data_IF_750454331644
#
_entry.id   IF_750454331644
#
_cell.length_a   1.000
_cell.length_b   1.000
_cell.length_c   1.000
_cell.angle_alpha   90.00
_cell.angle_beta   90.00
_cell.angle_gamma   90.00
#
_symmetry.space_group_name_H-M   'P 1'
#
loop_
_entity.id
_entity.type
_entity.pdbx_description
1 polymer ?
#
# COMPACT_ATOMS: atom_id res chain seq x y z
N UNK A 1 -13.30 21.22 13.63
CA UNK A 1 -13.74 21.81 14.21
C UNK A 1 -14.20 21.32 16.00
N UNK A 2 -14.48 20.36 15.87
CA UNK A 2 -14.86 19.33 17.28
C UNK A 2 -13.56 19.27 17.84
N UNK A 3 -12.26 19.53 17.46
CA UNK A 3 -11.24 20.00 18.53
C UNK A 3 -10.95 21.45 19.42
N UNK A 4 -11.60 21.99 18.61
CA UNK A 4 -11.82 23.62 18.71
C UNK A 4 -12.83 23.39 19.92
N UNK A 5 -14.03 22.70 19.93
CA UNK A 5 -15.02 22.72 21.09
C UNK A 5 -14.75 21.93 22.22
N UNK A 6 -13.35 20.84 21.81
CA UNK A 6 -13.08 20.45 23.07
C UNK A 6 -11.99 20.90 23.93
N UNK A 7 -11.39 21.96 23.56
CA UNK A 7 -10.67 23.02 23.76
C UNK A 7 -11.05 24.31 24.41
N UNK A 8 -12.42 24.21 24.18
CA UNK A 8 -13.18 25.38 24.36
C UNK A 8 -12.77 26.55 23.95
N UNK A 9 -12.41 26.87 22.84
CA UNK A 9 -12.19 27.85 21.90
C UNK A 9 -13.25 28.52 21.19
N UNK A 10 -14.66 27.35 21.02
CA UNK A 10 -15.50 27.64 19.88
C UNK A 10 -16.60 26.89 20.86
N UNK A 11 -17.81 27.92 21.01
CA UNK A 11 -19.13 27.92 22.17
C UNK A 11 -19.62 26.62 21.64
N UNK A 12 -19.87 26.21 19.92
CA UNK A 12 -20.56 25.35 19.22
C UNK A 12 -20.01 25.19 17.66
N UNK A 13 -20.31 23.57 17.47
CA UNK A 13 -19.39 23.50 16.10
C UNK A 13 -20.52 23.59 14.98
N UNK A 14 -20.32 24.48 13.89
CA UNK A 14 -21.11 25.22 13.17
C UNK A 14 -21.64 24.05 12.34
N UNK A 15 -20.25 22.93 11.66
CA UNK A 15 -21.36 22.12 11.11
C UNK A 15 -22.14 20.63 11.77
N UNK A 16 -22.40 20.49 12.85
CA UNK A 16 -23.34 20.12 14.19
C UNK A 16 -24.44 19.81 13.34
N UNK A 17 -24.71 20.82 12.53
CA UNK A 17 -26.15 20.69 11.78
C UNK A 17 -26.12 20.54 10.36
N UNK A 18 -25.40 20.49 10.22
CA UNK A 18 -24.85 20.60 8.01
C UNK A 18 -24.87 18.88 7.52
N UNK A 19 -25.79 18.39 6.92
CA UNK A 19 -25.87 16.85 6.28
C UNK A 19 -24.22 16.89 5.53
N UNK A 20 -23.10 15.97 5.38
CA UNK A 20 -22.33 16.17 4.68
C UNK A 20 -23.24 15.61 2.95
N UNK A 21 -22.74 16.88 2.03
CA UNK A 21 -23.03 16.29 0.57
C UNK A 21 -22.92 15.01 0.46
N UNK A 22 -23.94 13.52 0.02
CA UNK A 22 -24.02 12.59 -0.78
C UNK A 22 -22.62 12.59 -1.96
N UNK A 23 -21.72 11.75 -1.50
CA UNK A 23 -20.46 11.68 -2.35
C UNK A 23 -20.95 10.45 -3.58
N UNK A 24 -21.00 10.92 -4.38
CA UNK A 24 -21.22 8.94 -5.50
C UNK A 24 -20.05 8.42 -4.57
N UNK A 25 -20.53 7.07 -5.20
CA UNK A 25 -19.79 6.11 -4.88
C UNK A 25 -18.48 6.03 -6.09
N UNK A 26 -17.21 6.23 -5.39
CA UNK A 26 -16.29 5.33 -6.82
C UNK A 26 -16.16 4.44 -6.58
N UNK A 27 -16.36 3.36 -8.00
CA UNK A 27 -15.87 2.17 -8.60
C UNK A 27 -14.75 2.00 -9.15
N UNK A 28 -13.48 1.51 -8.62
CA UNK A 28 -12.26 1.64 -9.44
C UNK A 28 -12.74 0.44 -10.77
N UNK A 29 -12.25 0.91 -11.60
CA UNK A 29 -11.84 0.26 -13.23
C UNK A 29 -10.80 -1.18 -12.68
N UNK A 30 -11.05 -2.09 -12.60
CA UNK A 30 -10.26 -3.05 -12.11
C UNK A 30 -9.57 -3.94 -13.11
N UNK A 31 -8.27 -4.69 -13.01
CA UNK A 31 -7.59 -5.32 -14.02
C UNK A 31 -8.01 -6.78 -14.33
N UNK A 32 -9.03 -7.41 -15.20
CA UNK A 32 -9.21 -8.52 -15.52
C UNK A 32 -7.64 -9.39 -15.65
N UNK A 33 -7.97 -10.95 -15.54
CA UNK A 33 -7.02 -11.65 -15.10
C UNK A 33 -6.29 -11.73 -16.80
N UNK A 34 -6.93 -11.79 -17.64
CA UNK A 34 -6.76 -11.73 -19.23
C UNK A 34 -5.89 -10.44 -19.53
N UNK A 35 -5.95 -9.12 -19.14
CA UNK A 35 -5.08 -7.69 -18.97
C UNK A 35 -3.83 -7.69 -18.24
N UNK A 36 -4.05 -8.75 -17.04
CA UNK A 36 -3.15 -8.88 -16.17
C UNK A 36 -2.21 -10.05 -16.62
N UNK A 37 -2.22 -10.92 -17.46
CA UNK A 37 -1.68 -12.03 -18.39
C UNK A 37 -0.48 -11.34 -19.48
N UNK A 38 -1.53 -10.25 -19.93
CA UNK A 38 -1.22 -9.36 -20.94
C UNK A 38 -0.11 -8.43 -20.88
N UNK A 39 -0.05 -7.97 -19.68
CA UNK A 39 0.83 -6.86 -18.83
C UNK A 39 2.31 -7.96 -18.51
N UNK A 40 1.92 -8.60 -18.02
CA UNK A 40 3.17 -9.90 -18.10
C UNK A 40 4.10 -10.41 -18.34
N UNK A 41 3.16 -10.78 -19.48
CA UNK A 41 3.62 -11.12 -20.72
C UNK A 41 4.53 -10.28 -21.95
N UNK A 42 4.04 -9.26 -21.31
CA UNK A 42 5.14 -8.03 -22.57
C UNK A 42 6.53 -7.77 -21.78
N UNK A 43 6.63 -8.18 -20.65
CA UNK A 43 7.94 -7.72 -19.71
C UNK A 43 8.84 -8.29 -20.73
N UNK A 44 10.01 -7.36 -21.07
CA UNK A 44 11.28 -8.24 -21.07
C UNK A 44 12.22 -8.65 -20.42
N UNK A 45 12.67 -10.23 -20.27
CA UNK A 45 13.33 -10.63 -19.09
C UNK A 45 14.87 -10.11 -18.83
N UNK A 46 15.26 -9.77 -20.15
CA UNK A 46 16.15 -9.65 -20.13
C UNK A 46 16.77 -8.04 -20.09
N UNK A 47 15.84 -7.13 -20.22
CA UNK A 47 15.69 -5.81 -19.39
C UNK A 47 15.94 -5.80 -18.22
N UNK A 48 16.42 -5.04 -17.71
CA UNK A 48 16.72 -4.81 -15.80
C UNK A 48 15.55 -4.32 -15.22
N UNK A 49 14.90 -3.31 -16.14
CA UNK A 49 13.56 -2.46 -15.14
C UNK A 49 12.82 -3.32 -15.51
N UNK A 50 12.06 -3.96 -16.69
CA UNK A 50 11.08 -4.72 -17.00
C UNK A 50 11.14 -6.28 -16.03
N UNK A 51 12.68 -6.79 -16.03
CA UNK A 51 12.23 -7.74 -14.91
C UNK A 51 12.09 -7.23 -13.10
N UNK A 52 12.88 -6.04 -12.71
CA UNK A 52 12.38 -5.84 -11.50
C UNK A 52 10.53 -5.48 -11.95
N UNK A 53 10.01 -4.41 -12.74
CA UNK A 53 8.52 -4.58 -12.64
C UNK A 53 7.66 -6.36 -12.69
N UNK A 54 8.85 -6.92 -13.01
CA UNK A 54 8.39 -8.48 -12.87
C UNK A 54 7.68 -8.93 -11.70
N UNK A 55 9.13 -8.87 -10.85
CA UNK A 55 9.29 -9.36 -9.86
C UNK A 55 8.58 -8.65 -8.73
N UNK A 56 8.36 -7.49 -9.09
CA UNK A 56 6.92 -6.21 -8.00
C UNK A 56 5.95 -6.56 -8.62
N UNK A 57 5.08 -6.98 -9.58
CA UNK A 57 4.43 -7.54 -9.76
C UNK A 57 3.39 -8.87 -9.53
N UNK A 58 4.82 -9.84 -9.77
CA UNK A 58 4.44 -11.48 -9.24
C UNK A 58 3.96 -10.95 -7.86
N UNK A 59 5.01 -10.18 -7.11
CA UNK A 59 4.54 -9.99 -5.42
C UNK A 59 3.34 -9.25 -5.10
N UNK A 60 3.25 -8.13 -5.50
CA UNK A 60 2.03 -7.54 -5.30
C UNK A 60 0.71 -8.30 -5.46
N UNK A 61 0.46 -8.97 -6.82
CA UNK A 61 -0.30 -10.28 -7.38
C UNK A 61 -0.79 -11.37 -6.26
N UNK A 62 0.70 -11.77 -5.59
CA UNK A 62 0.41 -13.16 -5.09
C UNK A 62 -0.09 -13.00 -3.68
N UNK A 63 1.06 -11.95 -2.82
CA UNK A 63 0.68 -11.13 -1.82
C UNK A 63 0.03 -9.45 -1.07
N UNK A 64 -0.48 -9.49 -2.40
CA UNK A 64 -1.20 -8.34 -1.72
C UNK A 64 -0.69 -7.26 -1.00
N UNK A 65 0.69 -7.41 -1.63
CA UNK A 65 1.37 -5.80 -0.72
C UNK A 65 0.26 -4.54 -1.48
N UNK A 66 0.73 -3.44 -0.44
CA UNK A 66 0.81 -2.10 -0.83
C UNK A 66 2.20 -1.78 -1.56
N UNK A 67 2.05 -0.66 -2.47
CA UNK A 67 2.93 -0.03 -3.03
C UNK A 67 3.83 -0.05 -1.61
N UNK A 68 3.67 0.72 -0.95
CA UNK A 68 5.47 1.52 -0.01
C UNK A 68 5.51 0.31 0.74
N UNK A 69 4.42 -1.06 0.79
CA UNK A 69 5.04 -2.27 1.62
C UNK A 69 5.96 -2.69 0.40
N UNK A 70 5.94 -2.60 -0.69
CA UNK A 70 6.41 -3.32 -1.58
C UNK A 70 8.01 -2.57 -1.61
N UNK A 71 8.02 -1.31 -1.97
CA UNK A 71 9.06 -0.18 -1.70
C UNK A 71 10.25 -0.16 -0.52
N UNK A 72 8.96 -0.73 0.56
CA UNK A 72 10.10 -0.49 1.97
C UNK A 72 10.49 -2.10 2.30
N UNK A 73 10.34 -3.31 0.90
CA UNK A 73 11.21 -4.60 1.78
C UNK A 73 12.79 -4.57 1.85
N UNK A 74 13.16 -4.79 3.14
CA UNK A 74 14.13 -5.41 3.04
C UNK A 74 14.96 -6.76 3.02
N UNK A 75 16.21 -6.69 2.96
CA UNK A 75 16.58 -8.50 2.72
C UNK A 75 16.63 -8.84 4.40
N UNK A 76 16.79 -7.82 5.16
CA UNK A 76 16.28 -8.82 6.52
C UNK A 76 14.70 -9.02 6.58
N UNK A 77 13.46 -9.09 5.62
CA UNK A 77 12.53 -8.92 5.52
C UNK A 77 12.12 -10.48 5.31
N UNK A 78 13.35 -10.72 4.34
CA UNK A 78 13.12 -11.84 3.53
C UNK A 78 13.70 -13.13 4.37
N UNK A 79 12.57 -13.59 4.80
CA UNK A 79 13.09 -15.48 5.35
C UNK A 79 13.11 -16.57 4.67
N UNK A 80 14.12 -16.59 3.54
CA UNK A 80 14.44 -17.55 2.68
C UNK A 80 13.93 -19.17 2.56
N UNK A 81 15.07 -19.35 4.36
CA UNK A 81 14.82 -20.69 4.78
C UNK A 81 13.22 -21.17 5.05
N UNK A 82 12.44 -20.29 5.49
CA UNK A 82 11.28 -20.34 5.83
C UNK A 82 10.15 -20.16 4.86
N UNK A 83 10.94 -19.78 3.69
CA UNK A 83 9.84 -19.41 2.59
C UNK A 83 8.52 -18.41 3.21
N UNK A 84 8.93 -17.13 3.86
CA UNK A 84 8.25 -16.36 4.41
C UNK A 84 8.84 -15.05 4.32
N UNK A 85 7.78 -13.97 4.32
CA UNK A 85 8.43 -12.55 4.06
C UNK A 85 7.35 -11.47 5.35
N UNK A 86 8.13 -10.68 6.09
CA UNK A 86 7.59 -9.90 6.98
C UNK A 86 8.04 -8.35 6.47
N UNK A 87 6.15 -8.33 6.46
CA UNK A 87 6.06 -6.63 5.97
C UNK A 87 5.69 -5.72 7.53
N UNK A 88 6.82 -5.09 7.71
CA UNK A 88 7.45 -4.00 8.89
C UNK A 88 7.64 -2.81 8.44
N UNK A 89 7.67 -2.53 7.36
CA UNK A 89 8.19 -1.01 7.02
C UNK A 89 7.35 -0.44 5.87
N UNK A 90 7.33 0.62 5.49
CA UNK A 90 6.56 1.50 4.57
C UNK A 90 7.37 2.59 3.76
N UNK A 91 7.42 2.44 2.53
CA UNK A 91 8.45 3.63 1.99
C UNK A 91 7.33 4.84 2.11
N UNK A 92 7.42 5.78 2.08
CA UNK A 92 6.89 7.02 1.74
C UNK A 92 7.78 8.30 0.87
N UNK A 93 7.15 8.54 -0.42
CA UNK A 93 8.14 9.86 -0.71
C UNK A 93 7.37 11.04 -0.35
N UNK A 94 7.69 12.11 0.42
CA UNK A 94 7.04 13.18 0.65
C UNK A 94 8.49 14.48 0.68
N UNK A 95 7.86 15.59 0.43
CA UNK A 95 8.38 16.89 0.42
C UNK A 95 10.09 16.79 0.20
N UNK A 96 10.21 15.96 -1.16
CA UNK A 96 11.17 15.66 -2.02
C UNK A 96 12.30 13.90 -1.39
N UNK A 97 11.84 13.67 0.01
CA UNK A 97 12.86 13.03 0.14
C UNK A 97 12.01 11.27 0.59
N UNK A 98 12.48 10.63 0.45
CA UNK A 98 12.11 9.56 0.54
C UNK A 98 12.06 8.69 2.51
N UNK A 99 11.11 8.71 2.98
CA UNK A 99 11.15 7.83 4.47
C UNK A 99 10.95 6.16 4.30
N UNK A 100 11.55 5.44 5.10
CA UNK A 100 10.98 4.64 5.53
C UNK A 100 10.42 4.86 7.12
N UNK A 101 8.90 4.55 6.52
CA UNK A 101 8.40 4.01 8.28
C UNK A 101 7.48 3.04 8.45
N UNK A 102 6.89 2.78 9.56
CA UNK A 102 6.54 1.63 9.93
C UNK A 102 5.18 2.06 9.32
N UNK A 103 4.44 1.24 9.17
CA UNK A 103 2.90 1.03 8.29
C UNK A 103 1.77 1.39 9.44
N UNK A 104 0.58 1.78 8.70
CA UNK A 104 -0.12 2.73 9.42
C UNK A 104 -0.76 2.52 10.89
N UNK A 105 -0.77 1.24 10.87
CA UNK A 105 -1.42 0.29 11.92
C UNK A 105 -0.41 -0.58 12.22
N UNK A 106 -0.82 -1.05 13.91
CA UNK A 106 -0.32 -2.49 13.57
C UNK A 106 -0.50 -3.68 13.10
N UNK A 107 -1.38 -3.87 13.27
CA UNK A 107 -2.44 -4.87 12.43
C UNK A 107 -1.64 -4.84 10.99
N UNK A 108 -1.24 -3.86 10.68
CA UNK A 108 -0.50 -4.06 9.17
C UNK A 108 0.80 -4.63 9.27
N UNK A 109 1.56 -4.78 10.34
CA UNK A 109 2.72 -5.56 10.38
C UNK A 109 2.22 -6.99 10.46
N UNK A 110 2.79 -7.97 9.66
CA UNK A 110 2.18 -9.51 9.20
C UNK A 110 2.99 -9.73 8.76
N UNK A 111 3.83 -11.58 9.13
CA UNK A 111 4.66 -12.13 8.33
C UNK A 111 3.03 -13.28 7.39
N UNK A 112 3.78 -13.24 5.99
CA UNK A 112 3.17 -13.82 5.03
C UNK A 112 4.66 -14.95 4.35
N UNK A 113 3.56 -16.75 4.33
CA UNK A 113 3.74 -17.23 4.04
C UNK A 113 3.60 -17.45 2.56
N UNK A 114 4.69 -17.92 2.40
CA UNK A 114 4.58 -18.38 0.38
C UNK A 114 3.94 -19.95 0.71
N UNK A 115 2.80 -20.10 0.43
CA UNK A 115 2.27 -21.38 -0.28
C UNK A 115 2.64 -21.53 -1.45
N UNK A 116 3.99 -21.78 -1.68
CA UNK A 116 4.37 -22.17 -3.10
C UNK A 116 5.40 -23.23 -2.65
#
# INVERSE_FOLDING_TARGET
MNRALKLRLIKENPCKYIERPKREKFTPDILTPSEISTIVNKLDLSNEYDYMFYIALRLTLELGLRRGELEGLEWNNLKLSENSLIIKNNMIYSNGHVYLTTPKTIESIRELDSMI
#
